data_IF_684259001262
#
_entry.id   IF_684259001262
#
_cell.length_a   1.000
_cell.length_b   1.000
_cell.length_c   1.000
_cell.angle_alpha   90.00
_cell.angle_beta   90.00
_cell.angle_gamma   90.00
#
_symmetry.space_group_name_H-M   'P 1'
#
loop_
_entity.id
_entity.type
_entity.pdbx_description
1 polymer ?
#
# COMPACT_ATOMS: atom_id res chain seq x y z
N UNK A 1 5.60 1.86 15.74
CA UNK A 1 5.15 1.26 15.31
C UNK A 1 5.71 -0.31 14.14
N UNK A 2 5.43 -0.97 14.96
CA UNK A 2 6.18 -2.89 14.48
C UNK A 2 4.94 -3.83 14.12
N UNK A 3 5.53 -4.17 12.85
CA UNK A 3 4.69 -5.46 12.24
C UNK A 3 5.79 -6.41 11.93
N UNK A 4 6.06 -7.38 12.77
CA UNK A 4 7.35 -8.86 12.77
C UNK A 4 7.06 -9.53 11.89
N UNK A 5 5.81 -9.35 11.45
CA UNK A 5 5.80 -10.66 10.45
C UNK A 5 4.15 -10.49 9.11
N UNK A 6 4.15 -9.30 8.43
CA UNK A 6 3.21 -8.48 7.88
C UNK A 6 3.28 -10.18 6.53
N UNK A 7 1.92 -10.55 6.03
CA UNK A 7 2.01 -12.00 5.41
C UNK A 7 2.10 -12.67 6.41
N UNK A 8 1.39 -12.90 7.50
CA UNK A 8 0.97 -14.05 8.67
C UNK A 8 0.77 -15.41 7.70
N UNK A 9 -0.43 -15.15 6.77
CA UNK A 9 -0.94 -16.37 6.22
C UNK A 9 -0.06 -17.01 5.26
N UNK A 10 0.37 -15.87 4.76
CA UNK A 10 1.41 -16.63 3.62
C UNK A 10 2.72 -17.14 4.00
N UNK A 11 2.93 -16.80 5.34
CA UNK A 11 4.15 -17.59 5.85
C UNK A 11 3.80 -19.02 6.44
N UNK A 12 2.60 -18.68 6.86
CA UNK A 12 1.87 -20.26 7.61
C UNK A 12 1.86 -21.18 6.61
N UNK A 13 1.69 -20.66 5.39
CA UNK A 13 1.38 -21.58 4.39
C UNK A 13 2.56 -21.52 2.93
N UNK A 14 3.87 -21.45 3.45
CA UNK A 14 5.33 -21.63 2.74
C UNK A 14 5.26 -20.64 1.49
N UNK A 15 3.96 -19.59 1.60
CA UNK A 15 3.59 -18.98 0.26
C UNK A 15 5.08 -17.82 0.40
N UNK A 16 6.59 -17.20 -0.40
CA UNK A 16 7.00 -17.05 0.06
C UNK A 16 7.29 -15.20 -0.67
N UNK A 17 6.09 -14.51 0.21
CA UNK A 17 5.53 -13.22 0.00
C UNK A 17 4.94 -12.52 1.72
N UNK A 18 6.13 -12.15 2.37
CA UNK A 18 5.54 -11.59 3.95
C UNK A 18 7.35 -10.65 3.84
N UNK A 19 6.98 -9.80 5.15
CA UNK A 19 7.99 -9.20 5.29
C UNK A 19 7.95 -8.35 6.68
N UNK A 20 8.86 -7.70 7.93
CA UNK A 20 9.12 -7.27 8.54
C UNK A 20 9.02 -5.61 8.21
N UNK A 21 7.68 -5.01 8.57
CA UNK A 21 7.53 -3.56 8.40
C UNK A 21 7.77 -2.65 10.04
N UNK A 22 8.33 -1.74 9.81
CA UNK A 22 8.67 -0.87 11.07
C UNK A 22 8.40 0.95 10.58
N UNK A 23 8.00 1.67 11.55
CA UNK A 23 7.46 2.42 10.70
C UNK A 23 8.15 3.67 12.59
N UNK A 24 8.22 5.14 11.87
CA UNK A 24 8.44 5.78 13.50
C UNK A 24 7.75 7.24 12.97
N UNK A 25 6.64 7.21 13.73
CA UNK A 25 5.75 8.90 13.72
C UNK A 25 6.36 9.84 14.73
N UNK A 26 5.56 11.12 14.26
CA UNK A 26 5.27 12.44 15.48
C UNK A 26 4.02 11.60 15.87
N UNK A 27 3.86 12.67 17.14
CA UNK A 27 2.56 12.20 18.10
C UNK A 27 1.27 13.00 17.36
N UNK A 28 1.16 13.49 16.07
CA UNK A 28 0.26 13.48 15.17
C UNK A 28 -0.21 12.31 14.06
N UNK A 29 0.94 10.71 14.20
CA UNK A 29 0.51 10.07 13.13
C UNK A 29 1.23 10.37 11.95
N UNK A 30 1.73 10.75 12.07
CA UNK A 30 2.73 11.37 10.78
C UNK A 30 3.91 10.40 10.47
N UNK A 31 4.48 9.64 9.69
CA UNK A 31 5.22 8.94 9.49
C UNK A 31 6.76 9.33 9.15
N UNK A 32 7.52 9.35 9.83
CA UNK A 32 9.18 10.13 9.93
C UNK A 32 10.52 8.74 9.38
N UNK A 33 10.20 7.88 9.55
CA UNK A 33 10.90 6.77 9.28
C UNK A 33 9.97 5.79 8.56
N UNK A 34 10.26 4.85 7.50
CA UNK A 34 9.97 3.49 7.31
C UNK A 34 10.89 3.00 7.17
N UNK A 35 10.42 1.44 6.93
CA UNK A 35 11.69 0.51 6.64
C UNK A 35 10.56 -0.51 6.60
N UNK A 36 10.89 -1.55 4.99
CA UNK A 36 9.83 -2.70 4.89
C UNK A 36 11.29 -3.88 4.58
N UNK A 37 11.36 -4.51 5.06
CA UNK A 37 12.51 -5.81 4.47
C UNK A 37 11.75 -7.42 4.37
N UNK A 38 11.76 -7.23 3.02
CA UNK A 38 11.01 -8.59 2.38
C UNK A 38 12.47 -9.60 2.37
N UNK A 39 12.41 -10.52 3.33
CA UNK A 39 13.64 -11.56 3.81
C UNK A 39 13.52 -13.10 2.59
N UNK A 40 12.56 -12.56 1.58
CA UNK A 40 13.19 -14.15 0.38
C UNK A 40 13.48 -13.30 -0.49
N UNK A 41 13.13 -11.89 -0.98
CA UNK A 41 13.83 -11.19 -2.09
C UNK A 41 15.13 -10.45 -1.59
N UNK A 42 15.61 -10.40 -0.38
CA UNK A 42 16.46 -9.19 0.08
C UNK A 42 16.36 -8.53 -0.55
N UNK A 43 14.93 -8.00 -0.39
CA UNK A 43 14.72 -6.33 -0.68
C UNK A 43 14.51 -5.57 0.43
N UNK A 44 15.30 -4.35 0.82
CA UNK A 44 14.94 -3.61 2.18
C UNK A 44 14.63 -2.05 1.51
N UNK A 45 13.46 -2.11 1.64
CA UNK A 45 12.49 -0.30 1.58
C UNK A 45 13.45 0.39 2.79
N UNK A 46 13.31 1.89 2.31
CA UNK A 46 13.76 2.19 3.37
C UNK A 46 13.34 3.99 2.80
N UNK A 47 12.30 4.95 3.92
CA UNK A 47 12.36 5.94 3.36
C UNK A 47 12.34 6.54 4.64
N UNK A 48 12.93 8.14 5.01
CA UNK A 48 13.09 9.40 5.57
C UNK A 48 12.13 10.48 5.19
N UNK A 49 11.71 10.84 5.75
CA UNK A 49 10.65 11.91 5.46
C UNK A 49 11.59 13.17 4.66
N UNK A 50 10.91 13.82 3.67
CA UNK A 50 11.73 14.91 3.00
C UNK A 50 12.83 14.23 2.75
N UNK A 51 13.42 12.75 2.37
CA UNK A 51 14.67 12.76 2.25
C UNK A 51 14.47 11.68 0.97
N UNK A 52 13.41 11.43 0.40
CA UNK A 52 12.91 10.80 -0.40
C UNK A 52 13.22 9.29 0.03
N UNK A 53 12.63 8.24 -1.05
CA UNK A 53 13.14 6.52 -0.60
C UNK A 53 13.78 5.57 -1.50
N UNK A 54 14.06 4.60 -1.04
CA UNK A 54 15.40 3.64 -1.55
C UNK A 54 14.78 2.15 -1.20
N UNK A 55 15.16 1.33 -1.99
CA UNK A 55 15.34 -0.11 -2.10
C UNK A 55 16.57 -0.39 -2.45
N UNK A 56 17.60 -1.02 -0.97
CA UNK A 56 18.56 -1.63 -1.01
C UNK A 56 20.04 -0.45 -1.77
N UNK A 57 19.49 0.78 -1.35
CA UNK A 57 20.19 1.76 -1.25
C UNK A 57 20.38 2.79 -2.87
N UNK A 58 18.93 1.56 -3.51
CA UNK A 58 18.82 2.71 -5.24
C UNK A 58 17.47 3.28 -4.88
N UNK A 59 17.60 4.88 -5.56
CA UNK A 59 16.44 5.96 -5.38
C UNK A 59 15.16 4.73 -5.94
N UNK A 60 14.00 5.17 -5.31
CA UNK A 60 12.90 4.80 -5.72
C UNK A 60 12.08 5.76 -6.75
N UNK A 61 10.87 5.79 -7.60
CA UNK A 61 10.22 6.37 -8.13
C UNK A 61 8.95 5.50 -8.30
N UNK A 62 7.86 6.08 -8.41
CA UNK A 62 6.67 5.63 -8.64
C UNK A 62 6.76 5.22 -10.08
N UNK A 63 5.60 4.81 -10.96
CA UNK A 63 5.29 4.34 -12.02
C UNK A 63 4.68 5.94 -12.67
N UNK A 64 4.59 5.99 -14.14
CA UNK A 64 4.48 7.09 -15.08
C UNK A 64 2.90 6.73 -15.61
N UNK A 65 2.18 5.49 -15.18
CA UNK A 65 1.10 5.84 -15.92
C UNK A 65 -0.22 6.50 -15.96
N UNK A 66 -1.25 6.77 -17.00
CA UNK A 66 -1.26 7.41 -16.64
C UNK A 66 -2.94 7.22 -16.81
N UNK A 67 -3.46 6.09 -17.39
CA UNK A 67 -4.59 5.19 -17.29
C UNK A 67 -4.99 3.96 -16.88
N UNK A 68 -6.55 4.38 -16.28
CA UNK A 68 -6.14 2.98 -15.60
C UNK A 68 -6.18 1.30 -16.35
N UNK A 69 -6.23 1.11 -17.38
CA UNK A 69 -6.44 0.15 -18.91
C UNK A 69 -4.80 -0.03 -18.49
N UNK A 70 -3.85 0.97 -17.95
CA UNK A 70 -2.15 0.29 -18.07
C UNK A 70 -1.98 -0.28 -16.97
N UNK A 71 -2.69 -0.16 -15.94
CA UNK A 71 -2.42 -0.32 -14.55
C UNK A 71 -2.13 -2.00 -13.99
N UNK A 72 -1.53 -1.85 -13.25
CA UNK A 72 -1.20 -3.18 -12.21
C UNK A 72 -1.66 -2.51 -10.93
N UNK A 73 -2.59 -3.43 -10.48
CA UNK A 73 -2.94 -2.35 -8.72
C UNK A 73 -2.50 -3.81 -8.16
N UNK A 74 -2.49 -3.12 -6.91
CA UNK A 74 -2.83 -3.97 -5.02
C UNK A 74 -3.43 -4.41 -4.39
N UNK A 75 -4.09 -5.03 -3.87
CA UNK A 75 -5.43 -4.95 -3.14
C UNK A 75 -5.36 -6.26 -1.89
N UNK A 76 -5.88 -5.75 -0.84
CA UNK A 76 -6.15 -6.77 0.46
C UNK A 76 -7.87 -6.77 0.69
N UNK A 77 -8.23 -7.49 2.01
CA UNK A 77 -9.22 -7.41 2.08
C UNK A 77 -9.24 -7.66 3.63
N UNK A 78 -10.35 -6.66 4.46
CA UNK A 78 -10.31 -7.10 5.36
C UNK A 78 -10.60 -8.15 6.80
N UNK A 79 -9.91 -8.53 7.74
CA UNK A 79 -9.98 -9.77 8.59
C UNK A 79 -11.53 -9.82 9.05
N UNK A 80 -12.31 -9.22 8.81
CA UNK A 80 -13.47 -9.31 8.99
C UNK A 80 -14.45 -9.74 7.98
N UNK A 81 -13.92 -9.40 6.81
CA UNK A 81 -14.63 -9.94 5.59
C UNK A 81 -15.50 -11.03 5.28
N UNK A 82 -15.79 -11.94 6.28
CA UNK A 82 -16.69 -12.59 6.17
C UNK A 82 -17.79 -12.89 6.70
N UNK A 83 -18.29 -11.53 7.58
CA UNK A 83 -19.31 -11.31 8.49
C UNK A 83 -19.24 -9.55 7.91
N UNK A 84 -18.51 -8.96 7.37
CA UNK A 84 -19.06 -7.71 7.05
C UNK A 84 -19.13 -7.57 5.51
N UNK A 85 -20.12 -6.67 5.25
CA UNK A 85 -20.99 -6.19 4.12
C UNK A 85 -20.14 -5.79 3.16
N UNK A 86 -19.08 -4.24 3.66
CA UNK A 86 -18.34 -3.97 3.62
C UNK A 86 -17.22 -4.31 3.43
N UNK A 87 -16.65 -5.30 2.44
CA UNK A 87 -15.57 -6.22 2.69
C UNK A 87 -14.32 -6.33 1.24
N UNK A 88 -14.73 -5.39 0.42
CA UNK A 88 -13.90 -5.09 -0.75
C UNK A 88 -14.36 -5.74 -1.74
N UNK A 89 -15.29 -7.13 -1.66
CA UNK A 89 -15.67 -7.56 -3.09
C UNK A 89 -16.17 -6.67 -3.87
N UNK A 90 -17.22 -5.97 -3.71
CA UNK A 90 -17.90 -4.55 -4.89
C UNK A 90 -16.40 -4.10 -5.97
N UNK A 91 -15.89 -3.29 -4.75
CA UNK A 91 -14.65 -2.83 -5.62
C UNK A 91 -13.43 -3.81 -6.09
N UNK A 92 -13.27 -4.74 -5.42
CA UNK A 92 -11.82 -5.91 -6.46
C UNK A 92 -12.73 -6.09 -7.70
N UNK A 93 -14.04 -5.87 -7.53
CA UNK A 93 -15.16 -6.70 -9.05
C UNK A 93 -15.14 -5.36 -10.21
N UNK A 94 -14.88 -4.21 -9.38
CA UNK A 94 -15.01 -3.14 -10.33
C UNK A 94 -14.15 -2.70 -10.95
N UNK A 95 -12.71 -3.17 -10.29
CA UNK A 95 -11.29 -2.45 -10.80
C UNK A 95 -10.92 -3.82 -11.73
N UNK A 96 -10.90 -5.24 -11.56
CA UNK A 96 -10.60 -6.04 -12.30
C UNK A 96 -10.95 -6.36 -13.89
N UNK A 97 -12.15 -5.71 -13.89
CA UNK A 97 -12.88 -5.07 -15.54
C UNK A 97 -12.19 -3.33 -16.08
N UNK A 98 -11.62 -3.03 -15.16
CA UNK A 98 -11.17 -1.31 -15.80
C UNK A 98 -9.72 -1.45 -15.84
N UNK A 99 -9.22 -2.22 -15.66
CA UNK A 99 -7.40 -2.16 -15.06
C UNK A 99 -6.79 -3.18 -16.30
N UNK A 100 -5.71 -3.40 -16.58
CA UNK A 100 -4.85 -4.58 -16.80
C UNK A 100 -4.30 -6.09 -15.67
N UNK A 101 -4.85 -5.44 -14.87
CA UNK A 101 -4.69 -6.62 -13.60
C UNK A 101 -5.11 -6.37 -12.42
N UNK A 102 -5.26 -7.21 -11.43
CA UNK A 102 -5.20 -6.67 -10.00
C UNK A 102 -4.31 -8.05 -9.27
N UNK A 103 -3.68 -7.25 -8.29
CA UNK A 103 -2.98 -8.88 -7.81
C UNK A 103 -3.68 -8.19 -5.92
N UNK A 104 -3.75 -9.52 -5.25
CA UNK A 104 -3.81 -10.29 -3.76
C UNK A 104 -2.50 -10.61 -3.23
N UNK A 105 -1.73 -9.50 -2.94
CA UNK A 105 -0.12 -10.52 -2.77
C UNK A 105 -0.29 -10.72 -0.83
N UNK A 106 -0.95 -10.37 -0.55
CA UNK A 106 -1.25 -10.62 0.98
C UNK A 106 -0.37 -10.06 2.35
N UNK A 107 0.84 -9.48 1.46
CA UNK A 107 1.34 -8.31 2.30
C UNK A 107 1.39 -6.84 2.18
N UNK A 108 0.53 -6.33 3.05
CA UNK A 108 0.15 -4.86 2.23
C UNK A 108 1.51 -4.17 2.81
N UNK A 109 2.14 -3.98 3.55
CA UNK A 109 3.65 -3.34 3.32
C UNK A 109 4.16 -3.43 2.12
N UNK A 110 4.26 -4.77 1.81
CA UNK A 110 5.01 -5.43 0.49
C UNK A 110 3.81 -4.39 -0.57
N UNK A 111 3.18 -4.58 -0.39
CA UNK A 111 1.91 -4.12 -1.65
C UNK A 111 2.30 -2.62 -2.05
N UNK A 112 2.42 -2.13 -0.75
CA UNK A 112 2.80 0.06 -0.48
C UNK A 112 3.94 -0.42 -1.00
N UNK A 113 5.01 -0.97 -0.71
CA UNK A 113 6.59 -0.73 -1.37
C UNK A 113 6.63 -1.36 -2.79
N UNK A 114 5.47 -2.11 -3.44
CA UNK A 114 5.47 -1.98 -4.85
C UNK A 114 5.21 -1.25 -5.51
N UNK A 115 4.14 -0.44 -5.09
CA UNK A 115 3.26 0.53 -5.40
C UNK A 115 4.89 1.68 -5.55
N UNK A 116 5.80 2.29 -4.39
CA UNK A 116 6.94 2.93 -4.52
C UNK A 116 7.87 2.73 -5.27
N UNK A 117 8.28 1.57 -5.69
CA UNK A 117 8.74 0.84 -6.71
C UNK A 117 8.05 0.88 -8.56
N UNK A 118 7.28 1.77 -8.44
CA UNK A 118 6.69 1.28 -9.58
C UNK A 118 6.19 -0.01 -10.27
N UNK A 119 6.54 -1.06 -9.02
CA UNK A 119 5.74 -2.56 -9.63
C UNK A 119 4.41 -3.01 -9.86
N UNK A 120 3.66 -1.84 -9.11
CA UNK A 120 2.51 -1.67 -9.16
C UNK A 120 1.81 0.05 -9.48
N UNK A 121 1.20 -0.06 -10.23
CA UNK A 121 0.45 1.47 -10.13
C UNK A 121 -0.48 2.45 -9.17
N UNK A 122 -1.40 1.34 -8.04
CA UNK A 122 -1.87 2.20 -7.30
C UNK A 122 -2.23 0.70 -6.24
N UNK A 123 -2.46 1.01 -5.15
CA UNK A 123 -3.13 -0.12 -3.93
C UNK A 123 -4.42 0.47 -3.54
N UNK A 124 -5.81 -0.49 -2.68
CA UNK A 124 -6.60 0.44 -2.04
C UNK A 124 -6.76 -1.63 -1.00
N UNK A 125 -6.74 -1.10 0.06
CA UNK A 125 -7.64 -1.49 1.02
C UNK A 125 -8.36 -1.42 2.12
N UNK A 126 -8.94 -1.84 2.69
CA UNK A 126 -10.14 -2.03 3.45
C UNK A 126 -9.84 -2.50 4.73
N UNK A 127 -9.60 -1.79 5.97
CA UNK A 127 -9.45 -2.26 7.60
C UNK A 127 -7.11 -3.08 7.26
N UNK A 128 -6.97 -2.26 7.10
CA UNK A 128 -5.46 -2.78 7.58
C UNK A 128 -5.01 -1.83 8.90
N UNK A 129 -4.12 -2.52 9.10
CA UNK A 129 -3.85 -1.62 10.68
C UNK A 129 -3.09 -0.63 10.59
N UNK A 130 -2.67 0.61 11.15
CA UNK A 130 -1.04 1.02 11.33
C UNK A 130 -0.21 0.50 11.14
N UNK A 131 0.38 -0.19 11.69
CA UNK A 131 2.00 -1.52 11.41
C UNK A 131 1.76 -1.48 9.93
N UNK A 132 0.59 -1.87 9.44
CA UNK A 132 0.46 -2.58 7.84
C UNK A 132 0.89 -1.75 7.08
N UNK A 133 0.63 -0.27 7.07
CA UNK A 133 0.45 1.00 6.22
C UNK A 133 1.59 2.04 7.03
N UNK A 134 1.98 2.37 7.83
CA UNK A 134 2.51 3.51 7.87
C UNK A 134 4.10 3.44 6.84
N UNK A 135 4.65 2.60 7.16
CA UNK A 135 5.96 2.42 6.72
C UNK A 135 6.00 2.25 4.88
N UNK A 136 5.35 1.76 4.69
CA UNK A 136 4.74 1.21 3.19
C UNK A 136 4.32 2.40 2.25
N UNK A 137 3.76 3.49 3.67
CA UNK A 137 2.88 4.79 3.24
C UNK A 137 4.18 6.14 2.87
N UNK A 138 5.14 6.22 3.52
CA UNK A 138 5.91 6.69 3.38
C UNK A 138 6.94 6.55 2.37
N UNK A 139 7.19 5.26 2.23
CA UNK A 139 8.23 5.22 0.56
C UNK A 139 7.18 5.76 -0.33
N UNK A 140 5.71 5.00 -0.37
CA UNK A 140 5.37 5.97 -1.46
C UNK A 140 5.05 7.36 -1.70
N UNK A 141 4.82 8.27 -0.97
CA UNK A 141 5.13 9.36 -0.65
C UNK A 141 6.42 10.05 -1.11
N UNK A 142 7.56 9.70 -0.32
CA UNK A 142 8.92 9.76 -0.85
C UNK A 142 9.43 9.42 -2.29
N UNK A 143 8.51 8.95 -3.29
CA UNK A 143 9.17 8.36 -4.38
C UNK A 143 8.29 9.37 -5.04
N UNK A 144 7.15 9.88 -4.96
CA UNK A 144 6.79 11.10 -5.32
C UNK A 144 5.03 10.59 -5.59
N UNK A 145 4.61 9.66 -4.94
CA UNK A 145 3.27 8.99 -4.90
C UNK A 145 2.61 9.65 -4.26
N UNK A 146 1.07 9.28 -3.94
CA UNK A 146 0.16 9.84 -2.79
C UNK A 146 -0.77 8.75 -1.95
N UNK A 147 -1.28 8.97 -1.19
CA UNK A 147 -1.80 8.66 -0.28
C UNK A 147 -2.90 9.39 -0.09
N UNK A 148 -4.56 8.45 0.34
CA UNK A 148 -5.20 9.29 0.87
C UNK A 148 -6.37 8.27 1.26
N UNK A 149 -7.21 8.22 2.31
CA UNK A 149 -8.67 7.60 2.31
C UNK A 149 -9.43 7.46 0.95
N UNK A 150 -10.61 6.89 1.04
CA UNK A 150 -11.31 6.80 -0.05
C UNK A 150 -11.95 7.81 -0.70
N UNK A 151 -12.17 8.92 0.50
CA UNK A 151 -12.83 10.21 0.30
C UNK A 151 -11.95 11.23 -0.35
N UNK A 152 -10.63 10.48 -0.50
CA UNK A 152 -9.48 11.51 -0.50
C UNK A 152 -8.85 12.63 0.54
N UNK A 153 -8.93 12.16 1.57
CA UNK A 153 -9.14 13.25 2.90
C UNK A 153 -7.13 12.49 3.15
N UNK A 154 -6.55 13.27 3.61
CA UNK A 154 -4.65 12.91 3.42
C UNK A 154 -4.31 13.85 4.85
N UNK A 155 -5.29 13.32 5.83
CA UNK A 155 -5.11 13.76 7.18
C UNK A 155 -4.48 12.02 7.92
N UNK A 156 -3.29 12.61 8.81
CA UNK A 156 -2.74 11.18 9.09
C UNK A 156 -3.56 10.48 9.81
N UNK A 157 -4.70 10.71 10.27
CA UNK A 157 -5.79 9.70 11.12
C UNK A 157 -5.75 8.80 10.09
N UNK A 158 -6.06 8.93 8.50
CA UNK A 158 -6.71 7.78 7.98
C UNK A 158 -5.86 6.58 7.69
N UNK A 159 -4.34 6.17 8.89
CA UNK A 159 -4.18 5.72 9.21
C UNK A 159 -4.39 4.19 10.43
N UNK A 160 -5.17 5.38 11.11
CA UNK A 160 -6.61 4.52 12.02
C UNK A 160 -7.76 4.38 11.45
N UNK A 161 -8.38 4.83 10.35
CA UNK A 161 -9.31 4.78 9.83
C UNK A 161 -9.63 3.19 9.13
N UNK A 162 -8.62 2.94 9.00
CA UNK A 162 -9.24 1.34 7.79
C UNK A 162 -9.28 1.17 6.69
N UNK A 163 -8.94 2.76 6.08
CA UNK A 163 -9.29 2.75 4.48
C UNK A 163 -8.42 3.13 3.89
N UNK A 164 -7.26 2.90 3.15
CA UNK A 164 -5.76 3.41 2.42
C UNK A 164 -6.40 3.22 1.12
N UNK A 165 -5.61 4.27 0.11
CA UNK A 165 -5.88 4.47 -1.32
C UNK A 165 -4.10 5.09 -1.69
N UNK A 166 -2.89 3.91 -2.37
CA UNK A 166 -1.86 4.50 -2.38
C UNK A 166 -2.16 4.26 -4.11
N UNK A 167 -1.32 5.31 -4.84
CA UNK A 167 -1.11 5.18 -6.19
C UNK A 167 0.19 5.78 -6.52
N UNK A 168 0.88 6.39 -7.96
CA UNK A 168 1.29 6.77 -8.33
C UNK A 168 1.80 8.19 -8.56
N UNK A 169 0.29 8.91 -7.95
CA UNK A 169 -0.29 9.97 -7.96
C UNK A 169 -0.97 10.88 -9.75
N UNK A 170 -0.79 10.19 -10.69
CA UNK A 170 -1.11 10.13 -11.57
C UNK A 170 -2.74 9.81 -12.01
N UNK A 171 -2.96 8.35 -11.65
CA UNK A 171 -4.50 7.44 -11.62
C UNK A 171 -4.91 7.89 -9.83
N UNK A 172 -4.37 8.56 -9.14
CA UNK A 172 -5.22 8.83 -8.01
C UNK A 172 -6.61 9.70 -8.00
N UNK A 173 -6.90 10.05 -8.57
CA UNK A 173 -7.94 11.02 -8.75
C UNK A 173 -9.49 9.56 -9.41
N UNK A 174 -8.61 8.93 -10.58
CA UNK A 174 -9.36 7.84 -11.28
C UNK A 174 -9.50 6.75 -10.72
N UNK A 175 -8.62 6.50 -9.26
CA UNK A 175 -8.84 5.10 -8.24
C UNK A 175 -10.05 5.66 -7.25
N UNK A 176 -9.91 6.80 -6.95
CA UNK A 176 -11.21 7.63 -5.73
C UNK A 176 -12.91 7.71 -6.54
N UNK A 177 -12.61 7.73 -8.08
CA UNK A 177 -13.50 7.86 -8.58
C UNK A 177 -14.62 6.05 -9.12
N UNK A 178 -13.55 5.30 -9.08
CA UNK A 178 -14.17 3.95 -8.88
C UNK A 178 -14.16 3.40 -7.07
N UNK A 179 -13.48 3.47 -7.02
CA UNK A 179 -14.52 3.71 -4.87
C UNK A 179 -15.29 3.96 -4.50
N UNK A 180 -15.74 5.36 -5.36
CA UNK A 180 -17.24 6.03 -4.56
C UNK A 180 -17.80 6.03 -5.22
N UNK A 181 -18.14 4.62 -6.37
CA UNK A 181 -19.58 4.35 -7.05
C UNK A 181 -20.05 3.33 -6.18
#
# INVERSE_FOLDING_TARGET
YVDPLDGTTNFANGIPMFCISLALTDANLNPLVGVVYDPVADEMFTAVRGMGATMNDKPLTVSASTTLQECVLGSGFAYDKHTNPDNNAKEWGTFVTKVRGVRRMGAAALDLCYVAAGRFDGYWERGPQSWDCLAGALCVLEAGGAISDYQGGTDPSLYEKSHIVASNGHIHPLMLDVLNQ
#
